data_IF_055156382170
#
_entry.id   IF_055156382170
#
_cell.length_a   1.000
_cell.length_b   1.000
_cell.length_c   1.000
_cell.angle_alpha   90.00
_cell.angle_beta   90.00
_cell.angle_gamma   90.00
#
_symmetry.space_group_name_H-M   'P 1'
#
loop_
_entity.id
_entity.type
_entity.pdbx_description
1 polymer ?
#
# COMPACT_ATOMS: atom_id res chain seq x y z
N UNK A 1 5.92 3.77 -10.98
CA UNK A 1 5.17 3.36 -9.72
C UNK A 1 5.76 4.84 -8.92
N UNK A 2 5.41 4.90 -8.33
CA UNK A 2 6.03 6.10 -6.89
C UNK A 2 6.35 5.37 -5.58
N UNK A 3 7.13 6.23 -5.44
CA UNK A 3 7.87 5.54 -3.67
C UNK A 3 7.88 6.52 -3.27
N UNK A 4 7.57 6.64 -1.70
CA UNK A 4 7.88 7.52 -0.45
C UNK A 4 7.90 6.84 0.43
N UNK A 5 8.58 7.11 1.08
CA UNK A 5 9.36 6.81 2.90
C UNK A 5 8.09 7.78 3.91
N UNK A 6 7.72 6.76 4.36
CA UNK A 6 6.83 7.97 5.76
C UNK A 6 6.17 6.92 6.62
N UNK A 7 5.44 7.76 7.91
CA UNK A 7 4.82 6.82 8.87
C UNK A 7 3.60 6.80 8.61
N UNK A 8 2.80 5.83 8.63
CA UNK A 8 1.40 5.24 8.92
C UNK A 8 1.17 5.23 10.44
N UNK A 9 0.01 5.08 10.74
CA UNK A 9 -0.69 4.47 12.33
C UNK A 9 -1.32 3.37 11.74
N UNK A 10 -1.21 1.77 12.01
CA UNK A 10 -2.31 0.86 11.84
C UNK A 10 -2.34 0.65 13.17
N UNK A 11 -4.28 0.65 13.53
CA UNK A 11 -4.65 0.72 14.83
C UNK A 11 -4.02 1.67 15.94
N UNK A 12 -2.91 1.34 17.13
CA UNK A 12 -2.66 2.02 17.73
C UNK A 12 -0.83 2.34 17.44
N UNK A 13 -0.04 1.44 16.36
CA UNK A 13 1.02 1.85 16.14
C UNK A 13 1.39 2.34 14.79
N UNK A 14 2.27 3.46 15.52
CA UNK A 14 3.04 3.77 14.32
C UNK A 14 4.18 3.14 13.51
N UNK A 15 4.11 3.18 12.21
CA UNK A 15 4.96 1.99 11.72
C UNK A 15 5.44 3.44 10.39
N UNK A 16 7.34 3.03 10.39
CA UNK A 16 7.54 3.12 8.61
C UNK A 16 7.18 2.51 8.20
N UNK A 17 6.96 2.94 6.60
CA UNK A 17 6.68 2.06 5.63
C UNK A 17 7.11 2.81 4.41
N UNK A 18 7.79 2.08 3.33
CA UNK A 18 7.22 2.61 2.02
C UNK A 18 6.19 2.64 1.18
N UNK A 19 5.62 3.76 1.28
CA UNK A 19 4.03 3.86 0.44
C UNK A 19 4.74 3.31 -1.28
N UNK A 20 3.81 2.74 -1.70
CA UNK A 20 3.56 2.57 -3.23
C UNK A 20 2.30 3.06 -3.73
N UNK A 21 2.59 4.11 -4.73
CA UNK A 21 1.40 4.74 -5.34
C UNK A 21 1.31 4.68 -6.93
N UNK A 22 0.84 5.62 -7.39
CA UNK A 22 0.24 5.80 -8.68
C UNK A 22 1.07 4.15 -9.89
N UNK A 23 0.06 3.05 -9.07
CA UNK A 23 0.29 2.15 -9.83
C UNK A 23 -1.07 1.81 -10.84
N UNK A 24 -0.64 1.49 -11.64
CA UNK A 24 -1.59 1.13 -13.11
C UNK A 24 -1.31 0.58 -14.12
N UNK A 25 -1.87 -0.48 -14.50
CA UNK A 25 -1.81 -1.33 -15.73
C UNK A 25 -2.96 -1.45 -16.73
N UNK A 26 -1.93 -1.40 -17.93
CA UNK A 26 -3.00 -1.28 -18.85
C UNK A 26 -3.77 -2.38 -18.84
N UNK A 27 -4.96 -2.61 -19.17
CA UNK A 27 -5.79 -4.07 -19.36
C UNK A 27 -5.10 -5.40 -19.60
N UNK A 28 -4.85 -4.68 -21.32
CA UNK A 28 -4.26 -5.90 -22.26
C UNK A 28 -2.95 -5.99 -21.83
N UNK A 29 -2.01 -5.95 -20.70
CA UNK A 29 -0.44 -5.61 -20.51
C UNK A 29 -0.92 -6.59 -18.92
N UNK A 30 -1.96 -6.53 -18.39
CA UNK A 30 -2.39 -7.49 -17.23
C UNK A 30 -1.41 -8.83 -16.87
N UNK A 31 -1.07 -9.42 -18.13
CA UNK A 31 -1.01 -10.79 -17.99
C UNK A 31 0.80 -10.58 -18.56
N UNK A 32 1.64 -9.61 -18.52
CA UNK A 32 2.59 -9.51 -18.79
C UNK A 32 4.02 -9.01 -18.03
N UNK A 33 3.71 -8.66 -17.01
CA UNK A 33 5.14 -9.12 -16.39
C UNK A 33 5.19 -7.51 -14.72
N UNK A 34 4.15 -7.50 -14.13
CA UNK A 34 4.12 -6.72 -12.52
C UNK A 34 4.76 -7.35 -12.00
N UNK A 35 5.05 -8.62 -11.90
CA UNK A 35 6.41 -9.48 -10.80
C UNK A 35 7.29 -8.45 -11.04
N UNK A 36 7.82 -8.11 -12.51
CA UNK A 36 9.08 -7.35 -12.57
C UNK A 36 9.33 -5.82 -12.11
N UNK A 37 8.06 -5.15 -11.97
CA UNK A 37 8.05 -3.59 -11.14
C UNK A 37 8.37 -3.64 -10.03
N UNK A 38 7.46 -5.08 -9.33
CA UNK A 38 8.19 -4.52 -7.40
C UNK A 38 9.19 -5.23 -7.39
N UNK A 39 9.50 -6.42 -8.03
CA UNK A 39 10.65 -6.99 -7.75
C UNK A 39 12.02 -5.82 -8.47
N UNK A 40 12.04 -4.68 -8.79
CA UNK A 40 12.36 -3.61 -9.49
C UNK A 40 12.97 -2.79 -8.49
N UNK A 41 11.91 -2.63 -7.92
CA UNK A 41 12.12 -1.72 -6.69
C UNK A 41 12.17 -2.20 -5.07
N UNK A 42 12.60 -3.53 -5.07
CA UNK A 42 13.08 -4.40 -4.05
C UNK A 42 14.27 -3.72 -3.30
N UNK A 43 15.38 -3.66 -4.35
CA UNK A 43 16.38 -2.85 -3.82
C UNK A 43 16.59 -1.68 -3.11
N UNK A 44 15.97 -0.69 -3.58
CA UNK A 44 15.62 0.56 -3.39
C UNK A 44 14.92 0.25 -1.92
N UNK A 45 13.71 -0.44 -1.71
CA UNK A 45 12.70 -0.78 -0.98
C UNK A 45 13.50 -0.74 0.61
N UNK A 46 14.97 -1.97 -0.01
CA UNK A 46 16.00 -2.43 1.27
C UNK A 46 16.52 -1.01 1.84
N UNK A 47 16.76 -0.05 0.88
CA UNK A 47 17.65 0.90 1.43
C UNK A 47 17.23 1.89 1.97
N UNK A 48 15.79 1.97 1.87
CA UNK A 48 15.34 2.85 2.83
C UNK A 48 14.73 2.79 4.28
N UNK A 49 15.69 1.25 4.78
CA UNK A 49 15.62 1.13 6.46
C UNK A 49 14.28 1.13 6.55
N UNK A 50 12.98 0.53 6.25
CA UNK A 50 11.46 0.51 6.67
C UNK A 50 11.35 -1.19 6.53
N UNK A 51 10.67 -1.57 7.62
CA UNK A 51 9.70 -3.12 7.84
C UNK A 51 8.86 -3.51 6.84
N UNK A 52 8.22 -2.72 6.04
CA UNK A 52 7.52 -3.17 5.22
C UNK A 52 7.29 -1.88 3.67
N UNK A 53 6.89 -2.54 2.65
CA UNK A 53 6.03 -1.44 2.01
C UNK A 53 4.82 -1.94 1.92
N UNK A 54 3.71 -0.74 1.48
CA UNK A 54 2.51 -0.57 1.90
C UNK A 54 2.04 0.12 0.41
N UNK A 55 0.67 -0.14 -0.13
CA UNK A 55 0.32 0.25 -0.80
C UNK A 55 -1.53 0.24 -0.96
N UNK A 56 -2.40 0.72 -1.73
CA UNK A 56 -3.48 0.84 -1.77
C UNK A 56 -4.05 0.42 -3.29
N UNK A 57 -4.75 -0.53 -3.29
CA UNK A 57 -5.47 -0.57 -4.81
C UNK A 57 -6.91 -0.46 -4.36
N UNK A 58 -7.79 0.00 -6.32
CA UNK A 58 -9.64 -0.30 -5.87
C UNK A 58 -9.79 -1.58 -5.83
N UNK A 59 -10.65 -2.10 -5.38
CA UNK A 59 -11.34 -3.44 -5.60
C UNK A 59 -11.34 -4.14 -7.34
N UNK A 60 -11.76 -3.22 -7.95
CA UNK A 60 -11.41 -3.57 -9.63
C UNK A 60 -9.81 -4.55 -9.26
N UNK A 61 -9.22 -4.06 -9.17
CA UNK A 61 -7.81 -4.35 -9.59
C UNK A 61 -7.85 -6.13 -8.55
N UNK A 62 -8.59 -6.32 -7.74
CA UNK A 62 -8.47 -7.61 -6.90
C UNK A 62 -7.79 -9.03 -7.74
N UNK A 63 -8.58 -9.43 -9.09
CA UNK A 63 -8.28 -10.51 -9.94
C UNK A 63 -6.55 -10.41 -9.93
N UNK A 64 -6.00 -9.14 -10.11
CA UNK A 64 -4.68 -8.79 -10.76
C UNK A 64 -3.78 -9.01 -9.19
N UNK A 65 -4.08 -8.02 -8.16
CA UNK A 65 -3.10 -8.81 -7.18
C UNK A 65 -3.30 -9.80 -6.36
N UNK A 66 -4.63 -9.93 -6.50
CA UNK A 66 -4.56 -11.46 -6.05
C UNK A 66 -3.28 -12.70 -6.69
N UNK A 67 -3.26 -12.47 -7.83
CA UNK A 67 -2.24 -13.19 -7.92
C UNK A 67 -1.10 -13.26 -8.23
N UNK A 68 -0.51 -12.24 -7.68
CA UNK A 68 1.06 -11.73 -6.67
C UNK A 68 1.11 -12.47 -5.24
N UNK A 69 -0.20 -12.19 -4.61
CA UNK A 69 -0.27 -13.07 -3.39
C UNK A 69 -0.08 -14.24 -3.60
N UNK A 70 -0.37 -15.08 -4.68
CA UNK A 70 -0.66 -16.91 -4.21
C UNK A 70 1.38 -16.60 -4.59
N UNK A 71 2.23 -15.37 -5.26
CA UNK A 71 3.29 -16.03 -5.26
C UNK A 71 4.36 -15.78 -4.19
N UNK A 72 3.42 -15.40 -3.06
CA UNK A 72 4.12 -14.92 -1.58
C UNK A 72 4.80 -13.57 -1.49
N UNK A 73 4.92 -13.11 -2.78
CA UNK A 73 5.80 -11.66 -3.23
C UNK A 73 5.07 -10.57 -2.12
N UNK A 74 3.98 -10.80 -1.79
CA UNK A 74 2.95 -9.23 -1.55
C UNK A 74 1.77 -10.37 -0.28
N UNK A 75 1.29 -9.61 0.47
CA UNK A 75 0.07 -9.94 1.37
C UNK A 75 -0.99 -8.79 1.07
N UNK A 76 -2.33 -9.14 0.70
CA UNK A 76 -3.39 -8.51 -0.20
C UNK A 76 -4.20 -8.32 1.76
N UNK A 77 -4.84 -7.35 1.96
CA UNK A 77 -5.04 -7.06 2.97
C UNK A 77 -6.56 -7.00 2.85
N UNK A 78 -7.77 -7.34 3.36
CA UNK A 78 -9.02 -6.79 3.06
C UNK A 78 -10.02 -6.44 4.76
N UNK A 79 -11.07 -5.96 4.51
CA UNK A 79 -11.45 -5.39 5.95
C UNK A 79 -10.89 -4.42 6.18
N UNK A 80 -9.87 -3.89 5.70
CA UNK A 80 -8.96 -2.71 6.34
C UNK A 80 -9.55 -1.37 5.91
N UNK A 81 -9.82 -0.24 6.55
CA UNK A 81 -10.45 1.10 6.46
C UNK A 81 -9.09 1.87 6.23
N UNK A 82 -8.62 2.66 4.86
CA UNK A 82 -7.65 3.81 5.03
C UNK A 82 -7.96 5.16 5.21
N UNK A 83 -7.50 5.88 6.07
CA UNK A 83 -8.01 7.14 6.13
C UNK A 83 -7.12 7.84 5.47
N UNK A 84 -7.33 8.43 4.69
CA UNK A 84 -6.12 9.73 4.12
C UNK A 84 -6.72 11.26 4.24
N UNK A 85 -5.68 12.00 4.22
CA UNK A 85 -6.00 13.82 4.05
C UNK A 85 -6.34 13.98 2.64
N UNK A 86 -7.22 15.05 2.37
CA UNK A 86 -7.83 15.10 0.85
C UNK A 86 -6.08 16.16 0.35
N UNK A 87 -5.72 16.23 -0.85
CA UNK A 87 -4.81 16.71 -1.09
C UNK A 87 -5.00 18.11 -1.48
N UNK A 88 -6.33 18.88 -1.57
CA UNK A 88 -7.18 19.87 -1.54
C UNK A 88 -7.94 20.18 -0.43
N UNK A 89 -7.28 21.38 0.04
CA UNK A 89 -8.13 21.52 1.56
C UNK A 89 -9.50 22.32 0.32
N UNK A 90 -10.71 22.27 1.55
CA UNK A 90 -12.43 23.03 1.07
C UNK A 90 -12.77 23.02 2.52
N UNK A 91 -12.89 24.16 2.41
CA UNK A 91 -13.86 24.46 4.08
C UNK A 91 -14.83 23.67 4.35
N UNK A 92 -15.68 23.27 3.05
CA UNK A 92 -16.92 22.66 3.76
C UNK A 92 -17.14 21.29 3.36
N UNK A 93 -15.67 20.81 3.41
CA UNK A 93 -15.50 18.94 2.82
C UNK A 93 -14.27 19.05 4.38
N UNK A 94 -14.95 17.11 5.02
CA UNK A 94 -13.70 16.70 5.67
C UNK A 94 -12.61 16.55 5.11
N UNK A 95 -11.98 17.38 5.80
CA UNK A 95 -9.95 17.28 5.93
C UNK A 95 -9.97 16.09 5.40
N UNK A 96 -10.30 14.97 5.76
CA UNK A 96 -9.96 13.53 5.43
C UNK A 96 -11.36 12.78 4.79
N UNK A 97 -10.92 11.52 4.62
CA UNK A 97 -11.37 10.59 3.51
C UNK A 97 -11.23 8.94 4.13
N UNK A 98 -12.46 8.42 4.49
CA UNK A 98 -12.16 7.26 4.61
C UNK A 98 -12.11 6.17 3.58
N UNK A 99 -11.58 5.55 2.92
CA UNK A 99 -11.96 4.15 1.73
C UNK A 99 -11.48 3.18 2.36
N UNK A 100 -12.84 1.97 1.85
CA UNK A 100 -12.15 0.76 2.11
C UNK A 100 -11.82 0.17 0.65
N UNK A 101 -10.43 -0.41 0.85
CA UNK A 101 -9.38 -0.24 -0.21
C UNK A 101 -8.84 -1.62 -0.30
N UNK A 102 -8.27 -2.24 -1.36
CA UNK A 102 -7.64 -3.53 -1.26
C UNK A 102 -5.87 -2.85 -0.67
N UNK A 103 -5.73 -3.48 1.01
CA UNK A 103 -4.08 -2.69 1.07
C UNK A 103 -2.80 -4.10 0.75
N UNK A 104 -1.96 -3.45 -0.09
CA UNK A 104 -1.13 -4.76 -0.45
C UNK A 104 0.08 -4.37 0.71
N UNK A 105 0.49 -5.42 1.23
CA UNK A 105 1.74 -4.82 1.82
C UNK A 105 2.68 -5.97 1.65
N UNK A 106 4.10 -5.92 1.67
CA UNK A 106 5.31 -6.22 1.09
C UNK A 106 6.72 -6.56 2.69
N UNK A 107 6.77 -7.42 2.83
CA UNK A 107 7.54 -7.72 4.22
C UNK A 107 9.13 -7.75 3.60
N UNK A 108 10.04 -6.62 3.70
CA UNK A 108 11.24 -5.68 3.64
C UNK A 108 12.49 -6.66 4.49
N UNK A 109 12.16 -5.79 5.35
CA UNK A 109 13.00 -6.57 6.52
C UNK A 109 12.43 -6.78 8.07
N UNK A 110 10.97 -7.56 7.70
CA UNK A 110 10.34 -8.11 8.48
C UNK A 110 9.64 -9.23 8.32
N UNK A 111 8.57 -9.98 9.04
CA UNK A 111 7.84 -10.78 8.15
C UNK A 111 6.74 -10.65 8.88
N UNK A 112 5.11 -11.01 7.93
CA UNK A 112 4.10 -10.40 7.83
C UNK A 112 3.37 -10.92 9.30
N UNK A 113 4.05 -11.95 9.55
CA UNK A 113 3.69 -11.78 11.01
C UNK A 113 3.90 -10.09 12.25
N UNK A 114 4.35 -9.73 11.54
CA UNK A 114 4.99 -8.69 12.81
C UNK A 114 4.19 -7.25 11.95
N UNK A 115 3.16 -7.31 11.06
CA UNK A 115 2.78 -6.28 10.71
C UNK A 115 1.54 -6.16 11.91
N UNK A 116 1.23 -5.08 12.09
CA UNK A 116 0.15 -4.60 13.71
C UNK A 116 -0.98 -5.00 13.48
N UNK A 117 -1.78 -5.80 14.05
CA UNK A 117 -3.14 -6.14 14.40
C UNK A 117 -3.92 -4.89 14.28
N UNK A 118 -4.56 -4.25 13.41
CA UNK A 118 -5.54 -3.12 12.94
C UNK A 118 -6.55 -3.46 11.57
N UNK A 119 -7.66 -2.46 11.93
CA UNK A 119 -8.79 -2.67 11.24
C UNK A 119 -9.13 -1.26 10.29
N UNK A 120 -7.74 -0.47 10.78
CA UNK A 120 -8.32 1.17 10.83
C UNK A 120 -6.20 1.65 10.24
N UNK A 121 -5.82 2.02 9.01
CA UNK A 121 -4.66 2.33 8.78
C UNK A 121 -4.70 4.19 8.48
N UNK A 122 -4.51 4.81 9.22
CA UNK A 122 -4.31 6.24 8.87
C UNK A 122 -2.81 6.74 8.26
N UNK A 123 -2.77 7.29 7.25
CA UNK A 123 -2.05 7.45 6.41
C UNK A 123 -1.13 8.84 6.02
N UNK A 124 -1.49 9.36 7.28
CA UNK A 124 -0.97 10.78 7.45
C UNK A 124 -0.75 11.50 6.62
N UNK A 125 -1.52 11.65 5.68
CA UNK A 125 -0.93 12.35 3.99
C UNK A 125 -2.52 12.28 3.05
N UNK A 126 -2.24 12.37 1.90
CA UNK A 126 -2.63 12.42 0.47
C UNK A 126 -2.18 11.17 0.03
N UNK A 127 -3.00 10.26 -0.43
CA UNK A 127 -2.50 9.06 -1.31
C UNK A 127 -1.35 9.71 -2.18
N UNK A 128 -0.37 8.32 -2.57
CA UNK A 128 0.59 9.11 -3.46
C UNK A 128 0.12 8.61 -4.98
#
# INVERSE_FOLDING_TARGET
MGLLRRFIKVGETDLAVAELGLYGVRPDLERMGIGHSVSALFPTLQELGVPFAFGTVRHAMRSHVERYARTGMLSVLTGVSVRSTLPDFHPYMPPTRTEDLLVLVIPIGRTMSEWPSGTLIERNGPEL
#
